data_IF_083757168966
#
_entry.id   IF_083757168966
#
_cell.length_a   1.000
_cell.length_b   1.000
_cell.length_c   1.000
_cell.angle_alpha   90.00
_cell.angle_beta   90.00
_cell.angle_gamma   90.00
#
_symmetry.space_group_name_H-M   'P 1'
#
loop_
_entity.id
_entity.type
_entity.pdbx_description
1 polymer ?
#
# COMPACT_ATOMS: atom_id res chain seq x y z
N UNK A 1 71.40 6.35 16.37
CA UNK A 1 70.50 6.90 15.83
C UNK A 1 69.76 5.96 14.48
N UNK A 2 69.54 4.97 14.33
CA UNK A 2 69.61 4.28 13.11
C UNK A 2 68.48 4.24 12.08
N UNK A 3 69.35 4.87 11.06
CA UNK A 3 68.36 4.86 9.63
C UNK A 3 68.64 3.71 8.98
N UNK A 4 67.25 2.69 8.66
CA UNK A 4 67.36 2.17 7.78
C UNK A 4 66.29 1.78 6.48
N UNK A 5 66.50 1.52 5.89
CA UNK A 5 65.32 1.40 4.65
C UNK A 5 65.78 1.18 3.42
N UNK A 6 66.89 0.08 2.45
CA UNK A 6 65.95 -1.09 1.95
C UNK A 6 65.45 -0.25 0.18
N UNK A 7 65.59 -0.65 -0.87
CA UNK A 7 65.73 -0.76 -1.66
C UNK A 7 64.22 -1.43 -2.25
N UNK A 8 63.50 -1.09 -2.92
CA UNK A 8 62.13 -0.81 -3.79
C UNK A 8 62.20 -2.00 -5.06
N UNK A 9 62.19 -3.75 -4.61
CA UNK A 9 62.06 -4.07 -6.20
C UNK A 9 60.72 -4.61 -6.01
N UNK A 10 60.19 -4.05 -7.57
CA UNK A 10 58.78 -4.38 -7.81
C UNK A 10 58.53 -6.06 -7.78
N UNK A 11 57.28 -6.03 -7.26
CA UNK A 11 56.70 -7.63 -7.98
C UNK A 11 55.85 -7.39 -8.71
N UNK A 12 55.56 -7.69 -10.11
CA UNK A 12 54.54 -8.13 -10.77
C UNK A 12 53.93 -9.06 -10.25
N UNK A 13 52.44 -8.83 -10.06
CA UNK A 13 51.15 -9.92 -9.77
C UNK A 13 50.88 -9.75 -11.06
N UNK A 14 50.86 -10.78 -12.13
CA UNK A 14 49.82 -10.83 -13.21
C UNK A 14 48.37 -11.62 -12.11
N UNK A 15 47.51 -10.73 -12.37
CA UNK A 15 46.04 -11.29 -11.93
C UNK A 15 45.51 -12.05 -13.48
N UNK A 16 45.70 -13.13 -13.00
CA UNK A 16 44.91 -14.11 -13.94
C UNK A 16 43.21 -13.65 -14.02
N UNK A 17 42.34 -13.31 -15.22
CA UNK A 17 41.11 -13.52 -14.77
C UNK A 17 40.57 -14.58 -14.35
N UNK A 18 39.68 -14.69 -13.54
CA UNK A 18 38.99 -15.88 -13.02
C UNK A 18 37.67 -15.04 -13.44
N UNK A 19 36.89 -15.60 -14.58
CA UNK A 19 35.75 -15.26 -14.34
C UNK A 19 34.92 -16.26 -12.98
N UNK A 20 34.82 -15.41 -12.15
CA UNK A 20 33.94 -15.61 -10.83
C UNK A 20 32.35 -15.91 -11.39
N UNK A 21 31.82 -16.79 -12.27
CA UNK A 21 30.10 -17.07 -12.53
C UNK A 21 30.01 -16.79 -10.82
N UNK A 22 28.82 -15.99 -10.72
CA UNK A 22 28.37 -15.90 -9.47
C UNK A 22 27.26 -16.71 -9.36
N UNK A 23 27.87 -17.60 -8.54
CA UNK A 23 26.64 -18.84 -8.50
C UNK A 23 25.09 -18.48 -8.29
N UNK A 24 24.28 -17.98 -8.85
CA UNK A 24 22.77 -17.67 -8.83
C UNK A 24 22.43 -18.47 -7.80
N UNK A 25 22.24 -18.51 -6.48
CA UNK A 25 21.57 -19.39 -5.48
C UNK A 25 20.14 -20.00 -6.24
N UNK A 26 20.56 -21.42 -6.58
CA UNK A 26 19.24 -22.12 -7.04
C UNK A 26 18.75 -22.44 -5.72
N UNK A 27 17.31 -21.72 -5.82
CA UNK A 27 16.45 -22.11 -4.82
C UNK A 27 16.09 -23.27 -4.96
N UNK A 28 15.42 -24.28 -4.34
CA UNK A 28 15.28 -25.75 -4.67
C UNK A 28 13.70 -25.49 -5.28
N UNK A 29 13.09 -26.74 -6.21
CA UNK A 29 11.94 -26.58 -6.70
C UNK A 29 10.94 -26.17 -5.72
N UNK A 30 10.92 -26.38 -4.47
CA UNK A 30 9.98 -26.12 -3.51
C UNK A 30 9.70 -24.55 -3.52
N UNK A 31 10.58 -23.59 -3.60
CA UNK A 31 10.46 -21.84 -3.95
C UNK A 31 10.00 -21.56 -4.90
N UNK A 32 9.90 -22.08 -5.99
CA UNK A 32 9.38 -21.97 -7.58
C UNK A 32 8.02 -21.06 -7.56
N UNK A 33 6.87 -21.79 -7.09
CA UNK A 33 5.98 -21.17 -6.64
C UNK A 33 5.84 -19.82 -5.68
N UNK A 34 6.10 -19.86 -4.89
CA UNK A 34 6.33 -18.56 -3.83
C UNK A 34 7.46 -17.11 -4.79
N UNK A 35 8.79 -17.71 -5.39
CA UNK A 35 9.05 -16.58 -6.21
C UNK A 35 8.12 -16.75 -7.08
N UNK A 36 7.29 -17.40 -8.28
CA UNK A 36 6.49 -17.06 -8.98
C UNK A 36 5.12 -15.92 -8.91
N UNK A 37 4.56 -16.05 -7.36
CA UNK A 37 3.59 -15.45 -6.82
C UNK A 37 4.27 -14.30 -7.04
N UNK A 38 5.35 -13.83 -5.71
CA UNK A 38 5.93 -12.62 -5.58
C UNK A 38 6.12 -12.01 -6.97
N UNK A 39 6.78 -12.45 -7.94
CA UNK A 39 6.90 -11.83 -9.27
C UNK A 39 6.13 -11.58 -9.72
N UNK A 40 4.60 -12.18 -9.90
CA UNK A 40 3.60 -11.23 -10.61
C UNK A 40 3.06 -10.41 -10.14
N UNK A 41 2.84 -10.34 -7.98
CA UNK A 41 2.49 -9.48 -7.62
C UNK A 41 3.21 -7.89 -7.36
N UNK A 42 4.80 -8.49 -7.88
CA UNK A 42 5.36 -7.16 -8.05
C UNK A 42 5.64 -6.79 -9.55
N UNK A 43 5.18 -7.31 -10.34
CA UNK A 43 5.01 -6.60 -11.85
C UNK A 43 3.71 -5.96 -11.78
N UNK A 44 2.98 -5.91 -11.39
CA UNK A 44 1.14 -5.72 -11.15
C UNK A 44 1.63 -4.43 -10.21
N UNK A 45 2.36 -4.23 -9.26
CA UNK A 45 2.46 -3.75 -8.20
C UNK A 45 3.59 -2.28 -8.21
N UNK A 46 4.56 -2.81 -9.01
CA UNK A 46 5.34 -1.87 -8.93
C UNK A 46 5.57 -0.97 -10.16
N UNK A 47 5.05 -0.94 -11.24
CA UNK A 47 4.60 0.18 -12.22
C UNK A 47 3.58 1.29 -11.96
N UNK A 48 3.08 1.40 -10.33
CA UNK A 48 1.79 2.13 -9.69
C UNK A 48 3.40 3.50 -8.90
N UNK A 49 4.21 3.06 -8.91
CA UNK A 49 5.38 3.72 -8.26
C UNK A 49 5.59 4.93 -9.26
N UNK A 50 5.68 4.83 -10.70
CA UNK A 50 5.90 5.73 -11.92
C UNK A 50 4.64 6.28 -12.28
N UNK A 51 3.66 5.84 -12.44
CA UNK A 51 1.85 6.34 -12.49
C UNK A 51 1.62 7.55 -11.29
N UNK A 52 2.02 7.03 -10.28
CA UNK A 52 1.14 8.28 -8.61
C UNK A 52 2.58 9.04 -9.19
N UNK A 53 3.59 9.36 -9.39
CA UNK A 53 4.29 10.22 -9.15
C UNK A 53 4.16 11.31 -10.56
N UNK A 54 3.53 10.82 -11.73
CA UNK A 54 3.49 11.18 -13.41
C UNK A 54 1.87 12.07 -12.35
N UNK A 55 0.87 11.40 -12.12
CA UNK A 55 -0.24 12.20 -11.45
C UNK A 55 0.02 13.36 -10.53
N UNK A 56 1.10 13.05 -9.69
CA UNK A 56 2.00 14.51 -8.81
C UNK A 56 2.51 15.33 -9.43
N UNK A 57 2.97 14.77 -10.56
CA UNK A 57 3.88 15.87 -11.79
C UNK A 57 2.23 16.81 -12.19
N UNK A 58 1.57 16.10 -12.65
CA UNK A 58 0.27 17.07 -13.38
C UNK A 58 -0.26 17.65 -12.66
N UNK A 59 -0.53 16.74 -11.27
CA UNK A 59 -1.28 17.97 -9.97
C UNK A 59 -0.24 19.33 -9.62
N UNK A 60 1.19 19.53 -9.63
CA UNK A 60 1.65 20.20 -9.16
C UNK A 60 1.56 21.12 -10.40
N UNK A 61 1.93 21.01 -11.95
CA UNK A 61 1.51 21.71 -12.63
C UNK A 61 0.52 22.35 -12.42
N UNK A 62 -0.63 21.89 -11.96
CA UNK A 62 -2.13 22.52 -12.16
C UNK A 62 -2.01 23.83 -11.04
N UNK A 63 -1.35 23.53 -9.82
CA UNK A 63 -1.24 24.67 -8.52
C UNK A 63 -0.53 25.15 -9.57
N UNK A 64 0.29 25.40 -10.14
CA UNK A 64 1.51 26.70 -11.10
C UNK A 64 0.78 27.35 -11.86
N UNK A 65 -0.65 26.53 -12.48
CA UNK A 65 -1.68 27.33 -13.58
C UNK A 65 -2.56 26.98 -13.09
N UNK A 66 -3.36 27.44 -11.66
CA UNK A 66 -4.54 27.56 -11.13
C UNK A 66 -5.40 28.53 -11.71
N UNK A 67 -5.22 29.44 -12.04
CA UNK A 67 -6.22 30.38 -12.31
C UNK A 67 -6.77 30.21 -13.75
N UNK A 68 -5.62 29.53 -14.96
CA UNK A 68 -6.05 28.85 -15.98
C UNK A 68 -7.31 28.18 -15.70
N UNK A 69 -6.71 27.15 -14.93
CA UNK A 69 -7.85 25.58 -14.78
C UNK A 69 -9.21 25.99 -14.09
N UNK A 70 -8.80 27.00 -13.10
CA UNK A 70 -10.06 27.08 -12.63
C UNK A 70 -11.39 28.49 -13.57
N UNK A 71 -10.31 28.62 -14.36
CA UNK A 71 -11.93 29.46 -15.40
C UNK A 71 -11.95 28.06 -16.46
N UNK A 72 -11.57 27.07 -16.35
CA UNK A 72 -12.47 26.15 -16.95
C UNK A 72 -13.51 24.91 -16.71
N UNK A 73 -13.51 24.94 -15.15
CA UNK A 73 -13.99 24.25 -14.36
C UNK A 73 -15.70 24.48 -14.21
N UNK A 74 -16.42 23.26 -14.28
CA UNK A 74 -18.24 23.48 -13.86
C UNK A 74 -18.57 23.95 -12.88
N UNK A 75 -18.76 24.72 -12.87
CA UNK A 75 -18.57 25.39 -11.36
C UNK A 75 -20.04 25.41 -10.46
N UNK A 76 -21.10 25.02 -11.40
CA UNK A 76 -22.49 24.80 -11.00
C UNK A 76 -22.30 23.80 -10.38
N UNK A 77 -21.80 22.44 -10.36
CA UNK A 77 -21.79 21.26 -9.71
C UNK A 77 -21.63 21.33 -8.17
N UNK A 78 -21.21 22.64 -7.88
CA UNK A 78 -20.56 22.28 -6.58
C UNK A 78 -20.90 23.10 -5.46
N UNK A 79 -21.90 22.17 -4.70
CA UNK A 79 -22.23 22.64 -3.82
C UNK A 79 -22.32 22.55 -2.03
N UNK A 80 -22.61 23.50 -1.21
CA UNK A 80 -22.48 23.34 0.38
C UNK A 80 -23.92 22.58 1.02
N UNK A 81 -23.70 21.75 1.67
CA UNK A 81 -24.65 20.85 2.41
C UNK A 81 -24.93 21.93 3.72
N UNK A 82 -26.30 21.79 4.80
CA UNK A 82 -26.55 21.84 5.19
C UNK A 82 -25.63 21.98 6.32
N UNK A 83 -24.95 20.74 6.58
CA UNK A 83 -23.75 20.61 7.44
C UNK A 83 -22.32 21.49 7.15
N UNK A 84 -22.51 22.23 6.26
CA UNK A 84 -20.91 23.11 5.60
C UNK A 84 -20.07 22.04 4.89
N UNK A 85 -20.40 21.11 4.29
CA UNK A 85 -19.30 19.94 3.78
C UNK A 85 -19.41 20.77 2.36
N UNK A 86 -18.93 21.07 1.91
CA UNK A 86 -18.60 21.08 0.41
C UNK A 86 -18.65 19.63 -0.61
N UNK A 87 -19.66 19.51 -1.67
CA UNK A 87 -19.78 18.45 -2.60
C UNK A 87 -20.12 18.10 -3.85
N UNK A 88 -19.13 17.62 -4.84
CA UNK A 88 -20.35 17.72 -6.39
C UNK A 88 -22.02 16.97 -6.03
N UNK A 89 -22.69 17.70 -6.82
CA UNK A 89 -24.00 17.12 -7.00
C UNK A 89 -23.72 16.93 -9.16
N UNK A 90 -23.40 15.63 -8.98
CA UNK A 90 -23.13 14.91 -10.37
C UNK A 90 -24.08 13.87 -10.31
N UNK A 91 -24.32 13.42 -11.32
CA UNK A 91 -25.42 11.50 -11.86
C UNK A 91 -24.13 11.55 -13.09
N UNK A 92 -23.39 11.94 -13.01
CA UNK A 92 -22.35 10.91 -14.32
C UNK A 92 -21.12 10.68 -13.14
N UNK A 93 -21.03 9.50 -13.41
CA UNK A 93 -20.27 8.70 -12.93
C UNK A 93 -18.66 8.19 -13.34
N UNK A 94 -18.59 8.91 -14.69
CA UNK A 94 -17.59 9.08 -15.48
C UNK A 94 -16.63 10.54 -14.27
N UNK A 95 -17.12 11.02 -13.24
CA UNK A 95 -16.30 12.04 -12.69
C UNK A 95 -16.27 11.78 -11.34
N UNK A 96 -14.80 12.36 -10.72
CA UNK A 96 -14.84 12.30 -9.36
C UNK A 96 -15.78 12.81 -8.64
N UNK A 97 -16.03 12.20 -7.23
CA UNK A 97 -16.68 12.84 -6.19
C UNK A 97 -15.86 13.86 -5.38
N UNK A 98 -16.56 14.78 -4.81
CA UNK A 98 -15.57 15.81 -4.31
C UNK A 98 -16.06 15.72 -3.06
N UNK A 99 -15.55 16.02 -2.12
CA UNK A 99 -15.77 16.13 -0.43
C UNK A 99 -14.62 17.48 0.48
N UNK A 100 -15.63 18.15 0.89
CA UNK A 100 -14.43 19.20 1.65
C UNK A 100 -15.33 19.59 3.00
N UNK A 101 -14.14 18.97 3.64
CA UNK A 101 -14.99 19.01 5.28
C UNK A 101 -15.14 20.52 6.02
N UNK A 102 -16.30 20.47 6.52
CA UNK A 102 -16.75 22.00 7.05
C UNK A 102 -15.85 22.86 7.33
N UNK A 103 -15.06 22.14 8.33
CA UNK A 103 -13.99 22.66 9.43
C UNK A 103 -12.93 23.93 8.49
N UNK A 104 -12.67 23.52 6.73
CA UNK A 104 -12.25 24.32 5.77
C UNK A 104 -12.15 25.85 6.59
N UNK A 105 -10.97 26.98 6.21
CA UNK A 105 -10.80 28.10 6.52
C UNK A 105 -11.25 28.89 5.47
N UNK A 106 -10.92 28.95 4.48
CA UNK A 106 -11.11 29.67 3.17
C UNK A 106 -12.13 29.15 2.21
N UNK A 107 -13.44 29.99 2.02
CA UNK A 107 -14.26 29.35 1.17
C UNK A 107 -13.68 29.84 -0.11
N UNK A 108 -13.36 31.05 -0.04
CA UNK A 108 -12.48 31.44 -1.92
C UNK A 108 -11.73 30.80 -1.89
N UNK A 109 -10.94 30.16 -1.22
CA UNK A 109 -9.24 29.35 -1.36
C UNK A 109 -10.04 27.85 -1.84
N UNK A 110 -10.81 27.43 -1.14
CA UNK A 110 -11.22 25.79 -1.54
C UNK A 110 -11.89 25.67 -2.50
N UNK A 111 -13.03 27.00 -3.09
CA UNK A 111 -13.40 26.24 -4.16
C UNK A 111 -12.45 26.54 -5.23
N UNK A 112 -11.81 27.59 -5.13
CA UNK A 112 -10.79 27.68 -6.66
C UNK A 112 -9.63 26.29 -6.70
N UNK A 113 -9.73 25.67 -5.44
CA UNK A 113 -8.46 24.04 -5.55
C UNK A 113 -9.55 23.33 -6.27
N UNK A 114 -10.82 23.56 -5.22
CA UNK A 114 -12.24 22.62 -6.26
C UNK A 114 -12.28 22.63 -7.68
N UNK A 115 -12.48 23.78 -8.32
CA UNK A 115 -12.28 24.24 -9.79
C UNK A 115 -10.90 23.48 -10.43
N UNK A 116 -9.53 24.06 -10.42
CA UNK A 116 -8.07 24.24 -11.12
C UNK A 116 -7.98 22.36 -11.18
N UNK A 117 -8.69 21.50 -9.60
CA UNK A 117 -7.91 20.39 -9.95
C UNK A 117 -9.29 19.25 -10.89
N UNK A 118 -10.49 20.00 -11.44
CA UNK A 118 -11.53 19.18 -11.94
C UNK A 118 -10.98 18.74 -13.04
N UNK A 119 -9.25 19.07 -13.84
CA UNK A 119 -8.94 18.59 -14.64
C UNK A 119 -7.95 17.51 -14.19
N UNK A 120 -7.66 17.04 -13.39
CA UNK A 120 -7.55 15.48 -12.93
C UNK A 120 -8.61 14.54 -13.34
N UNK A 121 -10.23 14.91 -13.14
CA UNK A 121 -10.69 13.68 -13.10
C UNK A 121 -10.71 12.74 -14.52
N UNK A 122 -10.02 13.19 -16.09
CA UNK A 122 -9.88 12.74 -16.91
C UNK A 122 -8.52 11.76 -16.35
N UNK A 123 -7.32 12.45 -15.97
CA UNK A 123 -6.34 11.16 -15.14
C UNK A 123 -6.73 10.41 -14.43
N UNK A 124 -7.51 10.75 -13.25
CA UNK A 124 -8.18 9.70 -12.83
C UNK A 124 -8.70 8.43 -13.20
N UNK A 125 -9.64 9.08 -13.76
CA UNK A 125 -10.04 7.82 -15.12
C UNK A 125 -9.31 6.86 -15.38
N UNK A 126 -8.14 7.30 -16.47
CA UNK A 126 -7.20 6.87 -17.30
C UNK A 126 -6.26 5.37 -16.32
N UNK A 127 -5.44 6.25 -15.46
CA UNK A 127 -5.43 5.61 -13.70
C UNK A 127 -5.99 4.56 -13.56
N UNK A 128 -7.19 4.10 -13.68
CA UNK A 128 -8.70 3.53 -12.81
C UNK A 128 -8.47 2.49 -13.99
N UNK A 129 -8.56 2.35 -15.18
CA UNK A 129 -9.00 2.13 -16.20
C UNK A 129 -7.78 1.17 -16.28
N UNK A 130 -6.48 1.48 -16.54
CA UNK A 130 -4.91 0.82 -17.21
C UNK A 130 -4.18 0.11 -15.81
N UNK A 131 -4.58 0.26 -14.72
CA UNK A 131 -4.24 0.00 -13.16
C UNK A 131 -5.36 -1.65 -12.96
N UNK A 132 -5.80 -2.63 -13.14
CA UNK A 132 -6.59 -3.26 -12.51
C UNK A 132 -6.64 -3.55 -10.87
N UNK A 133 -5.74 -3.48 -10.48
CA UNK A 133 -5.72 -3.34 -8.88
C UNK A 133 -5.46 -2.07 -8.19
N UNK A 134 -5.81 -1.47 -8.82
CA UNK A 134 -6.00 0.46 -8.05
C UNK A 134 -7.84 0.70 -7.57
N UNK A 135 -8.51 0.40 -6.56
CA UNK A 135 -9.73 0.24 -6.12
C UNK A 135 -9.72 1.77 -6.20
N UNK A 136 -9.32 2.69 -5.73
CA UNK A 136 -9.48 4.09 -5.97
C UNK A 136 -8.05 5.23 -5.86
N UNK A 137 -8.31 6.37 -6.94
CA UNK A 137 -7.48 7.28 -7.24
C UNK A 137 -7.95 8.45 -6.45
N UNK A 138 -6.96 9.06 -5.82
CA UNK A 138 -7.75 10.48 -4.75
C UNK A 138 -6.41 11.81 -4.99
N UNK A 139 -7.18 12.45 -4.61
CA UNK A 139 -6.06 14.05 -4.22
C UNK A 139 -6.67 14.52 -2.65
N UNK A 140 -5.32 14.49 -1.73
CA UNK A 140 -6.30 15.48 -0.29
C UNK A 140 -5.38 16.09 -0.05
N UNK A 141 -5.98 17.57 0.35
CA UNK A 141 -5.13 18.84 0.13
C UNK A 141 -5.16 18.95 1.62
N UNK A 142 -4.29 20.04 1.69
CA UNK A 142 -4.33 20.70 3.60
C UNK A 142 -4.95 21.95 3.23
N UNK A 143 -6.27 22.05 2.59
CA UNK A 143 -7.74 22.80 2.87
C UNK A 143 -8.80 22.11 2.64
N UNK A 144 -8.68 20.59 3.10
CA UNK A 144 -9.14 19.63 3.39
C UNK A 144 -10.24 19.47 2.08
N UNK A 145 -9.72 19.40 1.46
CA UNK A 145 -10.76 18.74 0.03
C UNK A 145 -9.81 17.39 0.03
N UNK A 146 -11.00 16.71 -0.49
CA UNK A 146 -10.67 15.12 -1.01
C UNK A 146 -11.47 14.96 -2.48
N UNK A 147 -10.79 14.90 -3.38
CA UNK A 147 -11.41 14.42 -4.98
C UNK A 147 -11.07 12.82 -4.95
N UNK A 148 -11.96 12.08 -5.27
CA UNK A 148 -11.67 11.02 -5.13
C UNK A 148 -12.43 10.05 -6.22
N UNK A 149 -11.77 9.19 -6.87
CA UNK A 149 -12.29 8.38 -8.44
C UNK A 149 -12.14 6.87 -7.97
N UNK A 150 -13.36 6.26 -8.13
CA UNK A 150 -14.42 6.23 -8.76
C UNK A 150 -15.36 6.80 -8.06
N UNK A 151 -16.40 7.51 -8.37
CA UNK A 151 -17.75 8.43 -8.18
C UNK A 151 -18.11 7.50 -6.65
N UNK A 152 -18.48 7.95 -5.89
CA UNK A 152 -19.34 7.76 -4.60
C UNK A 152 -20.05 9.11 -3.82
N UNK A 153 -21.41 8.60 -2.76
CA UNK A 153 -21.73 9.31 -2.24
C UNK A 153 -20.40 10.26 -0.75
N UNK A 154 -20.54 11.58 -1.48
CA UNK A 154 -19.08 11.48 -0.09
C UNK A 154 -20.00 12.12 0.66
N UNK A 155 -21.26 12.28 0.73
CA UNK A 155 -21.89 12.92 2.13
C UNK A 155 -22.55 11.80 3.51
N UNK A 156 -22.97 10.54 2.36
CA UNK A 156 -22.65 9.61 3.00
C UNK A 156 -21.81 9.16 3.75
N UNK A 157 -20.57 8.35 3.18
CA UNK A 157 -19.25 7.90 3.24
C UNK A 157 -18.31 8.91 4.52
N UNK A 158 -18.33 10.66 4.26
CA UNK A 158 -17.40 10.95 4.84
C UNK A 158 -17.97 11.66 6.42
N UNK A 159 -17.40 11.75 7.63
CA UNK A 159 -18.22 12.68 8.77
C UNK A 159 -18.06 14.06 8.17
N UNK A 160 -18.59 15.06 8.65
CA UNK A 160 -18.69 16.63 8.20
C UNK A 160 -17.45 17.00 8.47
N UNK A 161 -17.14 16.67 9.52
CA UNK A 161 -16.09 17.56 10.04
C UNK A 161 -14.62 17.17 10.55
N UNK A 162 -14.42 15.78 9.67
CA UNK A 162 -12.87 14.88 9.11
C UNK A 162 -12.02 15.85 9.28
N UNK A 163 -11.07 16.06 9.85
CA UNK A 163 -9.65 16.22 9.84
C UNK A 163 -8.95 15.35 8.56
N UNK A 164 -8.69 15.69 7.23
CA UNK A 164 -7.76 15.00 6.21
C UNK A 164 -6.32 14.66 6.58
N UNK A 165 -5.93 15.99 7.19
CA UNK A 165 -4.41 16.24 7.20
C UNK A 165 -3.83 15.12 8.74
N UNK A 166 -5.24 14.31 9.40
CA UNK A 166 -5.16 13.68 10.32
C UNK A 166 -4.66 11.71 10.17
N UNK A 167 -5.04 11.53 9.05
CA UNK A 167 -5.04 10.19 8.53
C UNK A 167 -3.58 10.04 8.02
N UNK A 168 -3.32 8.65 7.79
CA UNK A 168 -2.18 8.16 7.61
C UNK A 168 -1.85 8.31 6.26
N UNK A 169 -2.93 8.19 5.36
CA UNK A 169 -2.42 8.30 3.98
C UNK A 169 -1.76 10.25 3.82
N UNK A 170 -2.43 10.90 4.56
CA UNK A 170 -1.75 12.09 4.36
C UNK A 170 -0.45 12.64 5.30
N UNK A 171 -0.23 12.29 6.72
CA UNK A 171 0.81 12.53 7.41
C UNK A 171 1.84 11.77 6.79
N UNK A 172 1.61 10.49 6.20
CA UNK A 172 3.09 9.91 6.23
C UNK A 172 3.67 10.31 4.99
N UNK A 173 3.12 11.87 4.27
CA UNK A 173 3.64 12.09 3.03
C UNK A 173 4.63 13.71 3.25
N UNK A 174 4.07 13.95 4.39
CA UNK A 174 5.07 15.22 5.20
C UNK A 174 6.43 15.19 4.90
N UNK A 175 7.29 16.03 5.21
CA UNK A 175 8.46 16.90 4.84
C UNK A 175 9.09 15.51 6.09
N UNK A 176 8.30 15.72 7.76
CA UNK A 176 9.09 15.16 7.90
C UNK A 176 9.38 13.60 8.25
N UNK A 177 8.54 12.73 7.99
CA UNK A 177 8.02 11.11 7.24
C UNK A 177 8.72 10.40 5.95
N UNK A 178 8.40 11.64 5.21
CA UNK A 178 8.94 11.65 3.48
C UNK A 178 9.71 12.57 3.42
N UNK A 179 11.03 13.25 3.99
CA UNK A 179 11.89 14.16 3.40
C UNK A 179 12.48 14.18 2.32
N UNK A 180 12.40 12.66 1.25
CA UNK A 180 12.82 12.43 0.15
C UNK A 180 11.92 12.78 -0.94
N UNK A 181 10.06 12.88 -0.22
CA UNK A 181 8.92 13.92 -0.81
C UNK A 181 9.31 12.47 -2.28
N UNK A 182 9.31 11.45 -2.29
CA UNK A 182 9.57 10.22 -2.84
C UNK A 182 7.83 9.69 -2.79
N UNK A 183 7.22 8.76 -3.88
CA UNK A 183 5.98 7.54 -3.62
C UNK A 183 6.27 6.41 -2.17
N UNK A 184 5.48 6.65 -1.70
CA UNK A 184 5.39 5.66 -0.40
C UNK A 184 4.57 4.81 0.15
N UNK A 185 4.71 3.23 0.09
CA UNK A 185 3.56 2.38 0.81
C UNK A 185 3.25 2.67 1.85
N UNK A 186 2.10 2.82 1.72
CA UNK A 186 1.41 2.90 3.48
C UNK A 186 0.65 1.51 3.71
N UNK A 187 2.07 0.73 4.30
CA UNK A 187 2.13 -0.84 4.45
C UNK A 187 1.23 -1.04 5.60
N UNK A 188 1.20 -0.33 6.70
CA UNK A 188 0.35 -0.22 7.85
C UNK A 188 -0.98 -0.71 7.32
N UNK A 189 -1.64 -1.72 6.44
CA UNK A 189 -2.65 -1.38 6.32
C UNK A 189 -4.26 -1.21 6.86
N UNK A 190 -4.70 -0.78 6.30
CA UNK A 190 -6.10 -0.20 7.27
C UNK A 190 -7.17 -0.03 6.96
N UNK A 191 -8.94 0.45 7.68
CA UNK A 191 -9.60 0.30 6.73
C UNK A 191 -9.86 2.10 6.11
N UNK A 192 -10.11 1.56 4.55
CA UNK A 192 -10.67 2.48 3.96
C UNK A 192 -11.62 3.37 4.74
N UNK A 193 -11.82 5.06 4.81
CA UNK A 193 -12.65 5.39 5.10
C UNK A 193 -13.95 6.28 4.31
N UNK A 194 -13.70 5.30 2.63
CA UNK A 194 -14.38 5.62 1.88
C UNK A 194 -15.46 4.25 1.97
N UNK A 195 -14.99 3.35 2.73
CA UNK A 195 -16.02 2.28 2.90
C UNK A 195 -16.03 0.71 1.75
N UNK A 196 -14.32 0.96 1.79
CA UNK A 196 -14.16 -0.03 0.57
C UNK A 196 -13.37 -1.69 1.07
N UNK A 197 -13.38 -1.24 2.57
CA UNK A 197 -12.76 -2.66 3.65
C UNK A 197 -11.13 -2.07 3.67
N UNK A 198 -10.15 -3.25 3.80
CA UNK A 198 -9.14 -3.18 3.57
C UNK A 198 -8.07 -2.87 2.75
N UNK A 199 -7.01 -1.86 2.95
CA UNK A 199 -6.43 -1.23 1.70
C UNK A 199 -5.39 -1.06 2.01
N UNK A 200 -4.35 -1.21 1.16
CA UNK A 200 -2.91 -1.08 1.18
C UNK A 200 -2.70 0.02 0.05
N UNK A 201 -2.53 1.44 0.92
CA UNK A 201 -2.15 2.94 0.01
C UNK A 201 -1.02 3.03 -0.80
N UNK A 202 -0.68 3.33 -1.99
CA UNK A 202 0.30 4.15 -2.65
C UNK A 202 0.17 5.59 -2.39
N UNK A 203 0.86 6.37 -1.61
CA UNK A 203 0.98 8.03 -1.84
C UNK A 203 1.80 7.94 -2.52
N UNK A 204 1.67 9.67 -2.79
CA UNK A 204 2.91 10.96 -3.19
C UNK A 204 2.25 12.16 -2.89
N UNK A 205 3.68 13.04 -2.26
CA UNK A 205 3.39 14.16 -2.10
C UNK A 205 2.96 15.19 -3.23
N UNK A 206 2.22 16.36 -3.16
CA UNK A 206 2.45 17.23 -4.12
C UNK A 206 2.68 18.65 -3.82
N UNK A 207 3.52 18.91 -3.73
CA UNK A 207 4.36 20.44 -3.37
C UNK A 207 3.83 21.35 -3.97
N UNK A 208 3.83 22.67 -3.40
CA UNK A 208 3.97 24.00 -4.26
C UNK A 208 4.96 25.25 -3.74
N UNK A 209 5.42 25.72 -4.03
CA UNK A 209 6.11 27.07 -3.68
C UNK A 209 7.20 26.01 -2.10
N UNK A 210 7.16 25.36 -2.36
CA UNK A 210 7.90 24.10 -1.12
C UNK A 210 7.56 23.62 0.25
N UNK A 211 5.97 24.08 -0.20
CA UNK A 211 4.99 23.70 0.89
C UNK A 211 4.17 21.87 0.02
N UNK A 212 4.30 21.34 1.71
CA UNK A 212 3.25 20.15 0.53
C UNK A 212 1.58 20.35 1.11
N UNK A 213 1.03 20.91 -0.30
CA UNK A 213 -0.54 21.05 -0.73
C UNK A 213 -1.51 20.25 -0.55
N UNK A 214 -0.83 18.67 -0.88
CA UNK A 214 -1.84 17.79 -0.90
C UNK A 214 -0.52 16.57 -0.96
N UNK A 215 -1.48 14.82 -1.10
CA UNK A 215 -1.64 14.15 -1.35
C UNK A 215 -1.88 13.59 -2.00
N UNK A 216 -1.31 12.51 -3.16
CA UNK A 216 -2.01 12.31 -4.53
C UNK A 216 -2.03 10.72 -3.71
N UNK A 217 -3.09 9.54 -3.93
CA UNK A 217 -3.03 8.20 -3.59
C UNK A 217 -3.82 7.43 -4.10
N UNK A 218 -3.14 5.72 -4.25
CA UNK A 218 -4.07 4.89 -5.06
C UNK A 218 -4.11 4.00 -3.62
N UNK A 219 -5.50 3.25 -3.74
CA UNK A 219 -5.97 2.35 -2.80
C UNK A 219 -5.83 0.76 -3.35
N UNK A 220 -5.23 0.23 -3.11
CA UNK A 220 -5.49 -1.07 -3.53
C UNK A 220 -6.44 -2.07 -2.12
N UNK A 221 -7.62 -2.77 -2.69
CA UNK A 221 -7.90 -3.75 -1.39
C UNK A 221 -7.42 -5.47 -1.41
N UNK A 222 -7.27 -5.17 -0.11
CA UNK A 222 -6.86 -6.80 0.34
C UNK A 222 -7.94 -7.80 -0.30
N UNK A 223 -8.83 -7.77 -0.65
CA UNK A 223 -9.95 -8.59 -1.15
C UNK A 223 -9.53 -8.59 -2.71
N UNK A 224 -8.98 -7.43 -3.41
CA UNK A 224 -8.45 -7.74 -5.23
C UNK A 224 -7.04 -8.48 -4.74
N UNK A 225 -6.28 -8.17 -4.25
CA UNK A 225 -4.67 -8.86 -4.04
C UNK A 225 -4.99 -10.60 -3.48
N UNK A 226 -6.11 -11.00 -2.90
CA UNK A 226 -6.73 -12.24 -2.63
C UNK A 226 -7.26 -12.65 -3.76
N UNK A 227 -7.86 -12.06 -4.60
CA UNK A 227 -8.74 -13.06 -6.03
C UNK A 227 -7.78 -12.77 -6.94
N UNK A 228 -6.86 -11.38 -6.98
CA UNK A 228 -5.56 -11.47 -8.05
C UNK A 228 -4.46 -12.87 -7.86
N UNK A 229 -3.92 -12.67 -6.80
CA UNK A 229 -3.02 -13.69 -6.43
C UNK A 229 -2.67 -15.11 -5.21
N UNK A 230 -4.08 -15.18 -4.18
CA UNK A 230 -3.98 -16.22 -3.71
C UNK A 230 -4.64 -17.02 -4.57
N UNK A 231 -6.86 -16.55 -4.76
CA UNK A 231 -7.45 -17.94 -5.38
C UNK A 231 -7.12 -18.44 -6.33
N UNK A 232 -6.16 -18.02 -7.55
CA UNK A 232 -5.90 -18.84 -8.71
C UNK A 232 -5.04 -20.07 -8.56
N UNK A 233 -4.48 -20.31 -7.48
CA UNK A 233 -3.28 -21.43 -7.47
C UNK A 233 -3.61 -22.76 -6.32
N UNK A 234 -4.89 -22.41 -6.24
CA UNK A 234 -5.35 -23.79 -4.90
C UNK A 234 -4.51 -24.56 -3.96
N UNK A 235 -3.54 -23.15 -3.73
CA UNK A 235 -2.88 -23.39 -2.76
C UNK A 235 -3.09 -23.25 -1.23
N UNK A 236 -2.26 -23.73 0.03
CA UNK A 236 -2.28 -22.94 1.07
C UNK A 236 -1.73 -21.59 1.46
N UNK A 237 -1.87 -20.71 1.09
CA UNK A 237 -1.20 -19.25 0.96
C UNK A 237 -1.34 -18.16 2.23
N UNK A 238 -0.45 -17.75 2.76
CA UNK A 238 -0.45 -16.89 3.94
C UNK A 238 0.74 -15.54 3.44
N UNK A 239 -0.45 -14.17 3.62
CA UNK A 239 0.74 -12.63 3.37
C UNK A 239 0.66 -12.15 4.93
N UNK A 240 1.82 -11.87 5.39
CA UNK A 240 1.75 -11.38 6.77
C UNK A 240 3.11 -9.96 6.58
N UNK A 241 2.86 -9.07 7.67
CA UNK A 241 3.25 -7.80 7.05
C UNK A 241 5.05 -8.59 8.28
N UNK A 242 6.42 -7.32 7.91
CA UNK A 242 7.16 -7.55 9.06
C UNK A 242 6.83 -7.54 10.59
N UNK A 243 6.01 -7.35 10.97
CA UNK A 243 5.27 -7.33 12.28
C UNK A 243 4.98 -8.65 12.85
N UNK A 244 4.75 -9.36 11.51
CA UNK A 244 4.02 -10.63 11.73
C UNK A 244 2.48 -10.67 11.93
N UNK A 245 1.63 -9.46 11.45
CA UNK A 245 0.63 -9.51 11.21
C UNK A 245 0.04 -9.90 9.77
N UNK A 246 -1.21 -10.75 10.04
CA UNK A 246 -1.30 -11.12 9.21
C UNK A 246 -2.45 -10.20 7.80
N UNK A 247 -2.22 -10.29 6.63
CA UNK A 247 -1.85 -9.40 5.76
C UNK A 247 -3.59 -9.97 4.72
N UNK A 248 -3.18 -11.21 4.49
CA UNK A 248 -4.28 -12.10 4.01
C UNK A 248 -3.83 -13.74 3.87
N UNK A 249 -4.79 -14.32 3.33
CA UNK A 249 -4.95 -15.85 3.42
C UNK A 249 -6.11 -16.67 2.94
N UNK A 250 -5.53 -17.76 2.40
CA UNK A 250 -6.63 -18.90 1.74
C UNK A 250 -6.99 -19.32 3.18
N UNK A 251 -8.04 -19.86 2.81
CA UNK A 251 -9.09 -20.29 4.31
C UNK A 251 -7.92 -22.14 4.65
N UNK A 252 -7.74 -22.79 3.69
CA UNK A 252 -7.05 -23.94 3.80
C UNK A 252 -5.76 -23.76 4.78
N UNK A 253 -5.35 -22.20 4.61
CA UNK A 253 -3.85 -22.36 5.50
C UNK A 253 -4.13 -21.65 6.55
N UNK A 254 -5.40 -20.57 6.87
CA UNK A 254 -5.80 -19.80 8.11
C UNK A 254 -5.86 -21.36 8.99
N UNK A 255 -6.72 -22.42 8.49
CA UNK A 255 -7.41 -23.58 9.52
C UNK A 255 -6.36 -23.81 9.70
N UNK A 256 -5.29 -24.96 8.87
CA UNK A 256 -4.01 -25.82 9.31
C UNK A 256 -3.39 -24.77 10.27
N UNK A 257 -3.44 -23.59 10.07
CA UNK A 257 -2.49 -23.06 11.30
C UNK A 257 -3.18 -22.69 12.39
N UNK A 258 -4.51 -22.92 12.60
CA UNK A 258 -5.38 -22.81 13.91
C UNK A 258 -5.51 -21.09 13.77
N UNK A 259 -5.47 -20.53 12.59
CA UNK A 259 -5.43 -18.96 12.98
C UNK A 259 -6.97 -18.73 12.75
N UNK A 260 -7.31 -17.84 13.70
CA UNK A 260 -8.63 -17.07 13.73
C UNK A 260 -8.97 -17.07 12.14
N UNK A 261 -10.71 -17.35 11.55
CA UNK A 261 -10.77 -17.41 10.29
C UNK A 261 -11.03 -16.05 9.58
N UNK A 262 -10.41 -15.74 8.47
CA UNK A 262 -10.76 -14.43 7.65
C UNK A 262 -11.73 -14.45 6.85
N UNK A 263 -13.01 -14.20 7.74
CA UNK A 263 -14.18 -13.74 7.13
C UNK A 263 -14.36 -13.07 5.51
N UNK A 264 -14.57 -13.75 4.43
CA UNK A 264 -14.59 -13.20 2.93
C UNK A 264 -15.92 -12.09 3.26
N UNK A 265 -16.12 -11.27 3.22
CA UNK A 265 -17.18 -10.16 3.49
C UNK A 265 -17.48 -9.85 4.89
N UNK A 266 -16.86 -10.05 5.58
CA UNK A 266 -16.80 -9.30 7.06
C UNK A 266 -15.34 -9.43 7.68
N UNK A 267 -14.06 -8.62 7.12
CA UNK A 267 -12.97 -7.81 7.48
C UNK A 267 -13.64 -6.46 7.82
N UNK A 268 -14.57 -6.29 7.06
CA UNK A 268 -15.58 -4.71 7.27
C UNK A 268 -16.69 -4.79 8.21
N UNK A 269 -17.06 -5.91 8.50
CA UNK A 269 -18.21 -6.06 10.24
C UNK A 269 -17.36 -6.49 11.07
N UNK A 270 -16.34 -7.42 11.25
CA UNK A 270 -15.72 -7.39 12.17
C UNK A 270 -14.31 -6.35 13.10
N UNK A 271 -14.10 -5.32 11.92
CA UNK A 271 -13.33 -4.24 12.29
C UNK A 271 -14.42 -3.03 12.26
N UNK A 272 -15.84 -2.78 11.92
CA UNK A 272 -16.33 -2.13 12.63
C UNK A 272 -16.91 -2.42 13.73
N UNK A 273 -16.79 -3.85 14.13
CA UNK A 273 -17.32 -3.90 15.71
C UNK A 273 -16.36 -3.59 16.37
N UNK A 274 -16.47 -2.78 17.79
CA UNK A 274 -15.55 -2.38 18.67
C UNK A 274 -14.67 -2.85 19.52
N UNK A 275 -14.58 -4.24 18.59
CA UNK A 275 -13.51 -5.10 19.31
C UNK A 275 -12.39 -5.62 18.21
N UNK A 276 -12.29 -5.29 17.26
CA UNK A 276 -11.43 -5.83 16.47
C UNK A 276 -9.90 -5.22 16.92
N UNK A 277 -8.85 -6.30 17.08
CA UNK A 277 -7.15 -5.29 17.10
C UNK A 277 -6.46 -5.71 16.18
N UNK A 278 -6.06 -5.29 15.58
CA UNK A 278 -5.00 -5.82 14.13
C UNK A 278 -3.66 -6.57 14.97
N UNK A 279 -3.55 -6.65 16.18
CA UNK A 279 -3.09 -7.50 17.38
C UNK A 279 -3.32 -8.98 17.08
N UNK A 280 -4.61 -9.14 17.37
CA UNK A 280 -5.28 -10.59 17.69
C UNK A 280 -4.92 -11.34 16.60
N UNK A 281 -4.66 -10.85 15.39
CA UNK A 281 -4.15 -10.81 13.61
C UNK A 281 -2.47 -11.34 13.73
N UNK A 282 -1.89 -11.01 14.82
CA UNK A 282 -0.64 -11.16 14.96
C UNK A 282 -0.26 -12.81 15.22
N UNK A 283 1.00 -13.29 14.36
CA UNK A 283 1.40 -14.60 14.74
C UNK A 283 2.07 -14.85 16.07
N UNK A 284 2.94 -13.78 16.33
CA UNK A 284 3.85 -13.79 17.24
C UNK A 284 2.64 -14.05 18.32
N UNK A 285 1.51 -13.68 18.78
CA UNK A 285 0.44 -13.45 19.68
C UNK A 285 -0.22 -14.86 19.31
N UNK A 286 -0.23 -15.87 18.35
CA UNK A 286 -1.02 -17.10 18.31
C UNK A 286 -0.78 -17.90 19.41
N UNK A 287 -2.15 -18.37 19.67
CA UNK A 287 -2.17 -19.83 20.76
C UNK A 287 -1.44 -20.64 20.20
N UNK A 288 -1.13 -20.81 19.17
CA UNK A 288 -0.30 -21.98 18.86
C UNK A 288 1.26 -22.29 19.15
N UNK A 289 1.84 -22.56 20.61
CA UNK A 289 3.31 -22.76 19.92
C UNK A 289 4.14 -22.70 19.36
N UNK A 290 3.77 -23.29 18.15
CA UNK A 290 4.38 -23.70 16.93
C UNK A 290 4.23 -22.72 15.82
N UNK A 291 3.00 -22.06 15.84
CA UNK A 291 3.32 -20.88 14.96
C UNK A 291 4.15 -19.79 15.64
N UNK A 292 4.00 -19.48 17.01
CA UNK A 292 4.83 -18.75 17.45
C UNK A 292 6.46 -18.84 17.06
N UNK A 293 6.45 -19.89 17.52
CA UNK A 293 8.07 -20.71 16.86
C UNK A 293 8.50 -20.42 15.37
N UNK A 294 7.46 -20.63 14.27
CA UNK A 294 7.28 -20.78 13.03
C UNK A 294 7.56 -18.73 12.57
N UNK A 295 7.06 -18.20 12.98
CA UNK A 295 7.10 -16.70 12.70
C UNK A 295 8.28 -16.38 13.10
N UNK A 296 8.74 -16.44 14.00
CA UNK A 296 9.88 -16.25 14.82
C UNK A 296 11.05 -16.78 14.09
N UNK A 297 11.42 -17.49 13.55
CA UNK A 297 12.44 -18.31 12.81
C UNK A 297 12.10 -17.44 11.38
N UNK A 298 11.09 -17.00 10.90
CA UNK A 298 10.81 -16.34 9.39
C UNK A 298 11.47 -15.27 9.70
N UNK A 299 11.04 -14.68 11.07
CA UNK A 299 11.16 -12.53 10.73
C UNK A 299 12.26 -12.54 11.56
N UNK A 300 12.65 -13.24 12.54
CA UNK A 300 13.89 -13.05 13.59
C UNK A 300 15.26 -13.46 13.11
N UNK A 301 14.68 -14.98 12.79
CA UNK A 301 16.05 -15.90 12.49
C UNK A 301 16.33 -15.76 11.15
N UNK A 302 15.33 -14.89 9.95
CA UNK A 302 15.38 -14.96 8.46
C UNK A 302 15.62 -16.31 8.42
N UNK A 303 15.11 -17.14 8.17
CA UNK A 303 14.80 -18.64 7.95
C UNK A 303 13.91 -18.91 6.86
N UNK A 304 14.42 -19.57 6.06
CA UNK A 304 12.95 -19.95 5.04
C UNK A 304 11.99 -20.90 5.44
N UNK A 305 12.10 -21.98 5.71
CA UNK A 305 11.37 -23.15 5.90
C UNK A 305 11.33 -23.43 7.41
N UNK A 306 9.76 -24.00 7.63
CA UNK A 306 9.83 -24.68 9.32
C UNK A 306 8.93 -26.11 9.03
N UNK A 307 9.42 -26.79 9.92
CA UNK A 307 8.73 -28.06 9.57
C UNK A 307 7.95 -28.08 10.74
N UNK A 308 6.04 -28.19 10.65
CA UNK A 308 5.51 -28.37 12.04
C UNK A 308 4.72 -29.30 12.53
N UNK A 309 6.14 -30.06 13.81
CA UNK A 309 5.98 -31.47 13.96
C UNK A 309 5.09 -31.05 15.18
N UNK A 310 3.75 -31.24 15.36
CA UNK A 310 2.54 -31.87 16.83
C UNK A 310 2.92 -33.08 17.25
N UNK A 311 2.95 -32.67 18.65
CA UNK A 311 2.92 -33.93 19.06
C UNK A 311 1.27 -34.56 18.98
N UNK A 312 0.39 -33.81 18.56
CA UNK A 312 -0.66 -34.42 18.79
C UNK A 312 -1.32 -34.11 17.41
N UNK A 313 -0.97 -33.72 16.06
CA UNK A 313 -0.95 -33.56 14.61
C UNK A 313 -0.39 -35.16 13.61
N UNK A 314 -1.91 -35.38 13.56
CA UNK A 314 -1.92 -36.18 12.63
C UNK A 314 -1.41 -36.21 11.01
N UNK A 315 -0.63 -35.12 10.50
CA UNK A 315 -0.18 -34.72 9.49
C UNK A 315 0.98 -33.89 10.29
N UNK A 316 2.09 -33.93 9.01
CA UNK A 316 3.32 -32.93 9.23
C UNK A 316 3.25 -31.66 8.37
N UNK A 317 3.56 -30.82 8.48
CA UNK A 317 3.57 -29.61 7.51
C UNK A 317 4.79 -29.13 7.25
N UNK A 318 5.10 -28.85 6.18
CA UNK A 318 6.35 -28.06 5.97
C UNK A 318 5.80 -26.57 5.14
N UNK A 319 6.04 -25.30 5.95
CA UNK A 319 6.04 -24.09 5.95
C UNK A 319 6.96 -23.24 5.10
N UNK A 320 6.55 -22.81 3.77
CA UNK A 320 7.79 -22.38 2.98
C UNK A 320 7.74 -20.75 3.41
N UNK A 321 8.83 -19.62 3.02
CA UNK A 321 8.70 -18.37 3.37
C UNK A 321 9.40 -17.51 2.91
N UNK A 322 8.95 -16.23 2.14
CA UNK A 322 9.57 -15.79 1.10
C UNK A 322 9.24 -14.13 1.32
N UNK A 323 10.23 -13.62 1.58
CA UNK A 323 9.97 -12.07 1.57
C UNK A 323 10.00 -11.46 -0.10
N UNK A 324 8.69 -10.46 0.43
CA UNK A 324 8.84 -9.54 -0.96
C UNK A 324 9.99 -8.18 -0.83
N UNK A 325 10.41 -8.19 -2.55
CA UNK A 325 11.27 -7.17 -2.48
C UNK A 325 10.95 -5.55 -2.28
N UNK A 326 9.24 -5.69 -3.10
CA UNK A 326 8.67 -4.20 -3.14
C UNK A 326 8.08 -4.04 -1.75
N UNK A 327 7.51 -4.73 -0.97
CA UNK A 327 7.14 -4.61 -0.09
C UNK A 327 7.71 -5.09 1.86
N UNK A 328 7.98 -4.84 3.13
CA UNK A 328 7.92 -5.64 3.91
C UNK A 328 7.03 -6.71 4.24
N UNK A 329 6.55 -7.53 3.19
CA UNK A 329 5.45 -8.84 3.38
C UNK A 329 6.77 -10.11 3.12
N UNK A 330 5.98 -11.00 3.74
CA UNK A 330 6.64 -12.50 3.38
C UNK A 330 5.03 -13.11 2.83
N UNK A 331 5.34 -13.59 1.81
CA UNK A 331 4.56 -14.97 1.37
C UNK A 331 4.81 -16.39 1.91
N UNK A 332 3.74 -17.28 2.44
CA UNK A 332 4.31 -18.36 3.26
C UNK A 332 3.17 -19.16 2.36
N UNK A 333 4.01 -20.44 2.22
CA UNK A 333 2.85 -21.63 1.62
C UNK A 333 3.14 -22.59 2.75
N UNK A 334 1.91 -23.69 2.67
CA UNK A 334 2.20 -24.73 3.73
C UNK A 334 1.67 -25.73 2.67
N UNK A 335 2.56 -26.48 2.75
CA UNK A 335 2.76 -27.79 2.35
C UNK A 335 2.55 -29.48 3.38
N UNK A 336 1.58 -30.27 2.67
CA UNK A 336 1.78 -31.41 3.70
C UNK A 336 2.78 -32.43 3.22
#
# INVERSE_FOLDING_TARGET
>A
MKYAYFVFVGLILLFSNGCRDEVGSVYPAEFTELDSIIKVMESDLSPLEAQIKELSSMTEYLFVHQDRYAAMASSDEYKISDAGTIYRETADKSESSVYVSSIFQSKEEVFHQIYFTEALDSAFRTVYADSPLVAQVYLNTRLQLCRIYPSLDALQMFDKDADLTTFNFYYMADEVRNPERRSKWVEDIYVDPAGRGWILSLIHPVYHQGELEGVVGFDITINDIIQRFLKKNNKKLLIIDGAGNIVAGTNDAIEVLNLPPLRNHTYVQTINSDNFRKEDYNLFKSKSKEVRKMVAKFLLEKDNIYKMEGDYAKQKYSIYCRQMNLLNWYVLEVKS
#
